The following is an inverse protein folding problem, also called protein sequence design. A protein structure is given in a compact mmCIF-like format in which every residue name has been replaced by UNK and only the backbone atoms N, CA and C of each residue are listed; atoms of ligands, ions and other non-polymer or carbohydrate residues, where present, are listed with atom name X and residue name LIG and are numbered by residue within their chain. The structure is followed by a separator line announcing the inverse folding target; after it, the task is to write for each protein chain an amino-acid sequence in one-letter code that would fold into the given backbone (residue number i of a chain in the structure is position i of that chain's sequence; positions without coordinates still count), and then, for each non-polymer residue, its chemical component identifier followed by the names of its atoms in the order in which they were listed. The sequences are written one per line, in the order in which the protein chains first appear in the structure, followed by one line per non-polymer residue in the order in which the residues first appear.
data_IF_963451645828
#
_entry.id   IF_963451645828
#
_cell.length_a   1.000
_cell.length_b   1.000
_cell.length_c   1.000
_cell.angle_alpha   90.00
_cell.angle_beta   90.00
_cell.angle_gamma   90.00
#
_symmetry.space_group_name_H-M   'P 1'
#
loop_
_entity.id
_entity.type
_entity.pdbx_description
1 polymer ?
#
# COMPACT_ATOMS: atom_id res chain seq x y z
N UNK A 1 -21.11 7.85 -8.97
CA UNK A 1 -19.40 7.99 -8.69
C UNK A 1 -18.92 6.98 -9.69
N UNK A 2 -18.03 8.33 -10.06
CA UNK A 2 -17.34 7.61 -11.42
C UNK A 2 -16.23 6.62 -10.80
N UNK A 3 -15.82 5.48 -11.63
CA UNK A 3 -15.23 4.44 -11.29
C UNK A 3 -13.71 4.91 -10.72
N UNK A 4 -13.38 5.75 -11.70
CA UNK A 4 -11.93 5.71 -11.03
C UNK A 4 -11.95 6.70 -9.49
N UNK A 5 -12.84 7.39 -9.20
CA UNK A 5 -13.07 8.02 -7.15
C UNK A 5 -13.43 6.71 -6.65
N UNK A 6 -13.70 5.54 -7.11
CA UNK A 6 -14.26 4.69 -6.35
C UNK A 6 -12.72 4.16 -5.97
N UNK A 7 -12.01 3.87 -7.05
CA UNK A 7 -10.75 3.47 -7.05
C UNK A 7 -9.74 4.12 -6.26
N UNK A 8 -10.06 5.72 -6.54
CA UNK A 8 -9.19 6.22 -5.64
C UNK A 8 -9.52 6.07 -3.81
N UNK A 9 -10.65 5.66 -3.35
CA UNK A 9 -11.07 5.55 -1.99
C UNK A 9 -10.24 4.40 -1.66
N UNK A 10 -10.52 3.00 -2.30
CA UNK A 10 -10.39 1.68 -2.23
C UNK A 10 -8.20 1.29 -2.20
N UNK A 11 -8.09 2.32 -3.08
CA UNK A 11 -6.47 2.40 -2.55
C UNK A 11 -6.10 3.07 -1.77
N UNK A 12 -6.91 4.11 -1.13
CA UNK A 12 -6.14 5.09 0.04
C UNK A 12 -6.46 3.96 1.59
N UNK A 13 -7.46 3.70 1.40
CA UNK A 13 -8.18 2.68 2.36
C UNK A 13 -6.92 1.31 2.50
N UNK A 14 -6.76 0.71 1.24
CA UNK A 14 -6.30 -0.53 1.15
C UNK A 14 -4.60 -0.24 1.61
N UNK A 15 -4.01 0.87 0.83
CA UNK A 15 -2.60 1.31 1.58
C UNK A 15 -2.37 1.69 2.84
N UNK A 16 -3.58 2.71 3.55
CA UNK A 16 -3.17 2.46 4.60
C UNK A 16 -3.47 1.75 5.61
N UNK A 17 -3.76 0.72 5.39
CA UNK A 17 -4.18 -0.56 6.39
C UNK A 17 -2.74 -1.12 5.80
N UNK A 18 -2.43 -1.27 4.52
CA UNK A 18 -0.93 -2.21 4.17
C UNK A 18 0.01 -1.28 5.29
N UNK A 19 0.59 -0.11 5.34
CA UNK A 19 1.52 0.41 5.47
C UNK A 19 1.09 0.60 7.21
N UNK A 20 -0.19 0.29 7.83
CA UNK A 20 -0.14 0.20 9.11
C UNK A 20 0.57 -0.81 9.41
N UNK A 21 -0.16 -2.18 9.27
CA UNK A 21 0.45 -3.61 9.19
C UNK A 21 2.02 -3.58 9.08
N UNK A 22 2.86 -3.01 7.73
CA UNK A 22 3.98 -3.19 7.87
C UNK A 22 4.86 -2.19 9.23
N UNK A 23 4.29 -0.75 9.45
CA UNK A 23 5.00 -0.16 10.35
C UNK A 23 4.36 -0.31 11.91
N UNK A 24 3.29 -1.72 12.15
CA UNK A 24 3.21 -2.59 13.64
C UNK A 24 3.48 -3.99 13.15
N UNK A 25 4.49 -4.37 12.22
CA UNK A 25 4.45 -5.38 11.87
C UNK A 25 4.97 -6.51 13.23
N UNK A 26 5.73 -6.01 14.52
CA UNK A 26 5.86 -6.00 15.61
C UNK A 26 5.06 -6.83 16.42
N UNK A 27 3.56 -6.41 16.17
CA UNK A 27 2.30 -6.93 16.59
C UNK A 27 2.16 -8.25 16.07
N UNK A 28 2.72 -8.62 15.26
CA UNK A 28 2.09 -10.18 14.32
C UNK A 28 2.89 -11.04 15.44
N UNK A 29 4.43 -10.95 16.18
CA UNK A 29 4.97 -11.90 16.76
C UNK A 29 4.33 -11.80 18.33
N UNK A 30 3.86 -10.44 19.16
CA UNK A 30 2.64 -11.07 20.15
C UNK A 30 1.39 -11.56 19.90
N UNK A 31 0.80 -11.70 18.44
CA UNK A 31 -0.46 -12.09 18.39
C UNK A 31 -0.12 -13.93 17.96
N UNK A 32 1.12 -14.40 17.17
CA UNK A 32 1.75 -15.55 17.23
C UNK A 32 2.64 -15.82 17.74
N UNK A 33 2.48 -16.33 19.25
CA UNK A 33 3.65 -16.09 20.57
C UNK A 33 4.98 -17.74 19.42
N UNK A 34 4.01 -18.51 18.87
CA UNK A 34 5.06 -19.79 18.81
C UNK A 34 5.98 -19.11 17.45
N UNK A 35 5.85 -18.13 17.05
CA UNK A 35 6.98 -17.52 15.85
C UNK A 35 8.38 -16.84 16.90
N UNK A 36 7.85 -16.49 17.82
CA UNK A 36 8.60 -15.86 18.85
C UNK A 36 10.91 -16.79 19.05
N UNK A 37 10.22 -17.82 18.99
CA UNK A 37 11.52 -18.63 19.50
C UNK A 37 12.41 -19.37 18.37
N UNK A 38 12.24 -18.64 16.96
CA UNK A 38 12.88 -18.63 16.38
C UNK A 38 14.01 -17.52 16.46
N UNK A 39 15.43 -18.28 15.76
CA UNK A 39 16.77 -17.58 15.74
C UNK A 39 17.48 -17.47 14.62
N UNK A 40 17.53 -16.35 13.81
CA UNK A 40 17.79 -15.55 12.89
C UNK A 40 19.05 -15.51 12.83
N UNK A 41 20.35 -16.02 12.45
CA UNK A 41 21.76 -15.50 12.09
C UNK A 41 22.20 -15.54 13.48
N UNK A 42 21.74 -16.27 14.76
CA UNK A 42 22.06 -16.27 15.92
C UNK A 42 21.03 -14.59 16.78
N UNK A 43 20.13 -14.04 16.16
CA UNK A 43 19.36 -12.83 16.55
C UNK A 43 17.75 -13.42 16.60
N UNK A 44 17.20 -13.17 17.52
CA UNK A 44 15.59 -14.04 17.52
C UNK A 44 14.61 -12.76 16.54
N UNK A 45 14.11 -14.12 15.79
CA UNK A 45 13.60 -13.10 14.29
C UNK A 45 12.43 -12.21 14.48
N UNK A 46 11.98 -12.07 15.98
CA UNK A 46 11.11 -11.30 16.46
C UNK A 46 11.34 -9.62 16.37
N UNK A 47 12.39 -9.28 15.90
CA UNK A 47 12.97 -8.07 15.39
C UNK A 47 13.85 -8.15 14.17
N UNK A 48 14.47 -9.38 13.59
CA UNK A 48 14.91 -9.36 12.55
C UNK A 48 13.97 -9.07 11.35
N UNK A 49 12.50 -9.65 11.25
CA UNK A 49 11.82 -9.76 10.18
C UNK A 49 11.07 -8.63 10.51
N UNK A 50 10.33 -7.50 11.40
CA UNK A 50 9.88 -6.81 11.41
C UNK A 50 11.10 -5.19 11.15
N UNK A 51 12.27 -5.48 11.35
CA UNK A 51 13.27 -4.55 10.59
C UNK A 51 13.47 -4.40 8.97
N UNK A 52 13.27 -6.19 8.82
CA UNK A 52 13.72 -6.47 6.92
C UNK A 52 12.02 -6.02 6.60
N UNK A 53 11.29 -5.97 7.08
CA UNK A 53 9.95 -5.79 6.55
C UNK A 53 9.54 -4.05 6.38
N UNK A 54 9.93 -3.49 7.41
CA UNK A 54 9.60 -1.77 7.85
C UNK A 54 11.10 -1.27 6.53
N UNK A 55 11.96 -2.33 6.29
CA UNK A 55 12.75 -1.38 5.65
C UNK A 55 12.76 -2.01 4.12
N UNK A 56 12.74 -3.33 3.66
CA UNK A 56 12.58 -3.36 2.48
C UNK A 56 11.22 -3.96 1.91
N UNK A 57 10.89 -4.85 3.00
CA UNK A 57 9.29 -4.71 2.56
C UNK A 57 8.66 -3.54 2.38
N UNK A 58 8.69 -1.85 3.20
CA UNK A 58 8.46 -0.75 3.09
C UNK A 58 8.29 -0.17 1.80
N UNK A 59 9.54 -0.17 1.38
CA UNK A 59 9.97 0.16 -0.04
C UNK A 59 9.17 -0.53 -1.21
N UNK A 60 8.97 -1.95 -1.06
CA UNK A 60 8.09 -2.20 -2.27
C UNK A 60 6.92 -2.03 -1.98
N UNK A 61 5.95 -1.98 -1.00
CA UNK A 61 4.70 -1.09 -1.10
C UNK A 61 4.73 0.01 -1.54
N UNK A 62 5.38 1.03 -1.12
CA UNK A 62 5.93 2.54 -1.84
C UNK A 62 5.77 2.48 -3.26
N UNK A 63 6.49 1.44 -3.77
CA UNK A 63 7.01 1.72 -5.06
C UNK A 63 5.74 1.25 -5.70
N UNK A 64 5.07 0.25 -5.34
CA UNK A 64 3.69 -0.36 -5.99
C UNK A 64 2.31 0.64 -5.65
N UNK A 65 2.87 1.46 -4.66
CA UNK A 65 1.58 2.75 -4.20
C UNK A 65 2.01 3.75 -5.26
N UNK A 66 3.19 4.20 -5.62
CA UNK A 66 3.54 5.56 -6.71
C UNK A 66 2.84 4.67 -7.97
N UNK A 67 3.36 3.43 -8.04
CA UNK A 67 2.71 3.46 -10.04
C UNK A 67 1.13 3.09 -9.92
N UNK A 68 0.19 2.31 -9.06
CA UNK A 68 -0.56 2.63 -9.11
C UNK A 68 -1.69 4.01 -8.71
N UNK A 69 -0.85 4.96 -8.10
CA UNK A 69 -1.80 5.98 -7.88
C UNK A 69 -1.29 6.79 -9.29
N UNK A 70 -0.07 6.45 -10.04
CA UNK A 70 0.06 7.72 -11.02
C UNK A 70 -0.60 7.24 -11.90
N UNK A 71 -0.96 5.70 -12.59
CA UNK A 71 -1.99 5.08 -13.61
C UNK A 71 -3.36 5.85 -13.04
N UNK A 72 -3.68 5.64 -11.89
CA UNK A 72 -5.23 6.70 -11.31
C UNK A 72 -5.18 7.59 -11.38
N UNK A 73 -4.32 8.60 -11.71
CA UNK A 73 -4.09 10.10 -11.93
C UNK A 73 -4.51 9.91 -13.35
N UNK A 74 -3.66 9.48 -13.88
CA UNK A 74 -3.86 9.11 -15.49
C UNK A 74 -5.55 9.13 -15.90
N UNK A 75 -6.03 7.80 -15.29
CA UNK A 75 -7.40 7.27 -15.77
C UNK A 75 -8.36 8.80 -15.17
N UNK A 76 -8.46 9.64 -14.26
CA UNK A 76 -9.09 10.59 -13.81
C UNK A 76 -8.56 11.67 -15.03
N UNK A 77 -7.43 11.37 -15.26
CA UNK A 77 -7.62 12.87 -16.17
C UNK A 77 -8.01 12.58 -18.12
N UNK A 78 -7.70 11.35 -18.49
CA UNK A 78 -8.23 10.86 -19.68
C UNK A 78 -10.18 10.92 -19.32
N UNK A 79 -10.49 10.73 -17.96
CA UNK A 79 -12.26 10.94 -18.14
C UNK A 79 -12.81 12.19 -17.90
N UNK A 80 -11.62 13.25 -17.53
CA UNK A 80 -11.98 14.33 -17.28
C UNK A 80 -12.29 15.39 -18.61
N UNK A 81 -10.97 14.89 -19.44
CA UNK A 81 -10.61 15.69 -20.89
C UNK A 81 -11.55 15.20 -21.63
N UNK A 82 -12.43 13.96 -21.50
CA UNK A 82 -13.10 13.33 -22.55
C UNK A 82 -14.40 14.24 -22.27
N UNK A 83 -15.26 14.23 -20.67
CA UNK A 83 -16.37 15.21 -20.56
C UNK A 83 -16.13 16.61 -21.19
N UNK A 84 -15.13 17.39 -21.11
CA UNK A 84 -15.03 18.85 -21.03
C UNK A 84 -15.03 19.25 -22.62
N UNK A 85 -14.71 17.82 -23.64
CA UNK A 85 -14.97 18.05 -24.97
C UNK A 85 -16.09 18.10 -26.05
N UNK A 86 -17.23 17.09 -24.78
CA UNK A 86 -18.44 16.37 -25.54
C UNK A 86 -19.03 17.98 -24.45
N UNK A 87 -18.88 19.03 -23.40
CA UNK A 87 -19.42 19.87 -23.43
C UNK A 87 -19.33 21.15 -23.65
N UNK A 88 -18.43 21.60 -24.85
CA UNK A 88 -17.86 22.43 -25.85
C UNK A 88 -18.97 22.10 -27.26
N UNK A 89 -19.28 20.81 -27.73
CA UNK A 89 -20.22 20.99 -28.98
C UNK A 89 -21.22 20.68 -28.90
N UNK A 90 -22.07 20.84 -27.38
CA UNK A 90 -23.23 20.98 -27.46
C UNK A 90 -23.63 22.50 -27.63
#
# INVERSE_FOLDING_TARGET
MNSAYKKEIRYTIGFSLLLLLCGHSGLFFVAFPGLRDAMILGFPSQYCIPVALGWLGLMVVVVIQAKLTNDLDDEIEAVTSTNTTSKTKG
#
